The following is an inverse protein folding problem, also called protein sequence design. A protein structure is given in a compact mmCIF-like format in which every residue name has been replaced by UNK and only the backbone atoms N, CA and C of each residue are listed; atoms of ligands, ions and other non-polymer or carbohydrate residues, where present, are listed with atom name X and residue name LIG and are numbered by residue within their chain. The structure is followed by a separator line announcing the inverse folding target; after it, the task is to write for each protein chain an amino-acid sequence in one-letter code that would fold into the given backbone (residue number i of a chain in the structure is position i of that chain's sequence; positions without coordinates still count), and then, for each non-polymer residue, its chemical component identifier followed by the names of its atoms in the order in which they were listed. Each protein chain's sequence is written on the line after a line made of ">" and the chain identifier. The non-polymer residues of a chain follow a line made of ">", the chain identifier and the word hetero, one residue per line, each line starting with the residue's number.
data_IF_375270715586
#
_entry.id   IF_375270715586
#
_cell.length_a   1.000
_cell.length_b   1.000
_cell.length_c   1.000
_cell.angle_alpha   90.00
_cell.angle_beta   90.00
_cell.angle_gamma   90.00
#
_symmetry.space_group_name_H-M   'P 1'
#
loop_
_entity.id
_entity.type
_entity.pdbx_description
1 polymer ?
#
# COMPACT_ATOMS: atom_id res chain seq x y z
N UNK A 1 20.63 25.57 -2.39
CA UNK A 1 21.06 24.27 -3.11
C UNK A 1 21.75 24.69 -4.22
N UNK A 2 21.85 25.65 -4.68
CA UNK A 2 23.36 26.30 -5.44
C UNK A 2 24.72 25.68 -5.60
N UNK A 3 24.78 25.80 -4.18
CA UNK A 3 26.47 25.69 -3.89
C UNK A 3 26.81 24.24 -4.43
N UNK A 4 25.86 22.96 -4.45
CA UNK A 4 25.91 21.88 -4.85
C UNK A 4 26.29 21.74 -5.70
N UNK A 5 25.47 22.34 -6.71
CA UNK A 5 25.47 22.20 -8.30
C UNK A 5 26.39 22.70 -8.60
N UNK A 6 27.03 23.42 -8.18
CA UNK A 6 28.25 24.33 -8.93
C UNK A 6 29.53 23.20 -8.15
N UNK A 7 29.31 22.95 -7.00
CA UNK A 7 30.91 22.11 -6.61
C UNK A 7 30.86 20.26 -7.25
N UNK A 8 29.58 20.23 -8.29
CA UNK A 8 29.75 19.09 -9.22
C UNK A 8 30.02 19.68 -10.78
N UNK A 9 29.75 20.85 -10.63
CA UNK A 9 30.53 21.52 -12.59
C UNK A 9 31.49 21.87 -11.81
N UNK A 10 32.34 22.16 -10.60
CA UNK A 10 33.60 22.32 -10.41
C UNK A 10 34.35 21.00 -10.70
N UNK A 11 33.67 20.00 -9.95
CA UNK A 11 34.75 18.52 -10.39
C UNK A 11 34.38 18.10 -11.91
N UNK A 12 33.17 18.08 -12.11
CA UNK A 12 33.16 17.59 -13.92
C UNK A 12 34.46 18.39 -14.57
N UNK A 13 34.34 20.22 -14.52
CA UNK A 13 35.70 20.81 -14.40
C UNK A 13 37.07 20.44 -14.44
N UNK A 14 37.01 19.79 -13.59
CA UNK A 14 38.61 19.73 -12.91
C UNK A 14 38.77 18.56 -13.72
N UNK A 15 37.79 17.40 -13.64
CA UNK A 15 38.02 15.68 -14.69
C UNK A 15 38.41 16.51 -16.19
N UNK A 16 37.79 17.19 -16.88
CA UNK A 16 38.29 17.82 -18.13
C UNK A 16 39.42 18.27 -18.09
N UNK A 17 39.70 19.42 -16.98
CA UNK A 17 41.33 19.70 -17.00
C UNK A 17 42.15 18.55 -17.19
N UNK A 18 42.26 17.89 -16.14
CA UNK A 18 43.30 16.81 -16.06
C UNK A 18 43.28 15.53 -17.29
N UNK A 19 42.18 15.12 -18.03
CA UNK A 19 42.28 14.65 -19.06
C UNK A 19 43.12 15.48 -20.06
N UNK A 20 43.24 16.82 -20.12
CA UNK A 20 43.83 17.57 -20.82
C UNK A 20 45.65 17.55 -20.45
N UNK A 21 45.64 17.35 -19.39
CA UNK A 21 46.68 17.16 -19.14
C UNK A 21 47.18 15.41 -19.12
N UNK A 22 46.75 14.86 -19.77
CA UNK A 22 47.24 13.45 -19.80
C UNK A 22 47.51 12.59 -18.28
N UNK A 23 46.74 13.05 -17.48
CA UNK A 23 47.01 12.56 -15.83
C UNK A 23 45.86 11.61 -15.45
N UNK A 24 45.92 10.34 -16.27
CA UNK A 24 45.30 9.58 -16.45
C UNK A 24 44.66 8.92 -14.97
N UNK A 25 45.49 9.10 -14.19
CA UNK A 25 45.41 8.81 -12.48
C UNK A 25 44.58 9.60 -11.89
N UNK A 26 44.40 10.89 -12.41
CA UNK A 26 43.70 12.14 -11.34
C UNK A 26 42.23 12.28 -12.06
N UNK A 27 42.20 11.86 -13.56
CA UNK A 27 41.46 11.69 -13.96
C UNK A 27 39.98 10.57 -13.40
N UNK A 28 40.90 9.42 -13.03
CA UNK A 28 39.87 8.07 -13.05
C UNK A 28 39.22 9.13 -11.10
N UNK A 29 39.93 9.31 -10.71
CA UNK A 29 39.97 9.55 -8.70
C UNK A 29 38.74 10.85 -9.14
N UNK A 30 38.88 11.70 -9.96
CA UNK A 30 38.09 12.75 -9.99
C UNK A 30 36.50 12.36 -10.96
N UNK A 31 36.61 11.13 -11.69
CA UNK A 31 35.30 10.74 -12.04
C UNK A 31 34.69 9.57 -10.99
N UNK A 32 35.43 8.96 -10.11
CA UNK A 32 34.92 8.53 -8.78
C UNK A 32 34.16 9.41 -7.66
N UNK A 33 34.93 10.27 -7.55
CA UNK A 33 34.68 11.56 -6.66
C UNK A 33 33.37 11.89 -7.33
N UNK A 34 32.77 12.68 -8.54
CA UNK A 34 31.49 12.84 -8.99
C UNK A 34 30.72 11.82 -8.99
N UNK A 35 30.86 10.33 -9.57
CA UNK A 35 30.10 9.52 -9.25
C UNK A 35 29.48 8.93 -8.00
N UNK A 36 30.45 9.40 -6.80
CA UNK A 36 30.14 8.79 -5.73
C UNK A 36 29.21 9.95 -4.62
N UNK A 37 29.55 11.25 -5.38
CA UNK A 37 28.55 12.39 -4.83
C UNK A 37 27.43 12.30 -5.21
N UNK A 38 27.16 12.21 -6.86
CA UNK A 38 26.00 11.86 -7.51
C UNK A 38 25.01 10.78 -7.11
N UNK A 39 25.56 9.74 -6.81
CA UNK A 39 24.92 8.63 -5.87
C UNK A 39 24.10 8.96 -4.87
N UNK A 40 25.67 9.63 -3.96
CA UNK A 40 24.61 10.07 -1.99
C UNK A 40 24.06 11.36 -2.36
N UNK A 41 23.84 12.22 -3.86
CA UNK A 41 23.19 13.05 -4.05
C UNK A 41 21.70 12.32 -4.16
N UNK A 42 21.56 11.97 -4.81
CA UNK A 42 20.09 11.12 -5.48
C UNK A 42 19.38 10.33 -3.74
N UNK A 43 20.34 9.66 -2.96
CA UNK A 43 19.87 9.06 -2.09
C UNK A 43 19.43 9.86 -1.04
N UNK A 44 19.95 11.09 -0.81
CA UNK A 44 19.82 12.01 -0.18
C UNK A 44 18.15 12.72 -0.48
N UNK A 45 18.13 13.19 -1.78
CA UNK A 45 16.99 14.16 -2.52
C UNK A 45 16.02 13.01 -2.19
N UNK A 46 15.88 11.97 -2.29
CA UNK A 46 15.11 10.75 -2.01
C UNK A 46 14.61 10.52 -0.79
N UNK A 47 15.75 10.78 0.33
CA UNK A 47 15.27 10.44 1.32
C UNK A 47 14.79 11.65 1.99
N UNK A 48 15.00 12.83 1.27
CA UNK A 48 14.49 14.44 1.63
C UNK A 48 13.02 14.14 1.39
N UNK A 49 13.02 14.51 0.27
CA UNK A 49 11.26 13.80 -0.61
C UNK A 49 10.67 13.01 -0.09
N UNK A 50 10.97 11.86 0.89
CA UNK A 50 10.64 10.74 1.70
C UNK A 50 9.86 11.13 2.88
N UNK A 51 10.93 11.97 3.82
CA UNK A 51 10.87 12.22 5.42
C UNK A 51 10.06 14.03 4.75
N UNK A 52 9.85 14.79 4.24
CA UNK A 52 8.68 15.58 3.86
C UNK A 52 7.28 14.77 3.89
N UNK A 53 7.36 13.78 2.60
CA UNK A 53 6.03 12.98 2.40
C UNK A 53 5.06 12.36 3.47
N UNK A 54 6.17 12.07 4.08
CA UNK A 54 6.02 11.39 5.50
C UNK A 54 5.39 12.03 6.68
N UNK A 55 5.85 13.41 6.24
CA UNK A 55 5.48 14.45 7.66
C UNK A 55 3.84 14.69 7.07
N UNK A 56 3.78 14.99 5.77
CA UNK A 56 2.57 15.76 5.02
C UNK A 56 1.75 13.87 5.47
N UNK A 57 1.92 12.99 4.89
CA UNK A 57 1.14 11.84 5.18
C UNK A 57 1.00 11.63 6.90
N UNK A 58 1.63 11.60 7.64
CA UNK A 58 1.39 11.87 8.80
C UNK A 58 0.19 12.61 9.51
N UNK A 59 0.47 14.17 8.76
CA UNK A 59 -0.36 15.25 9.31
C UNK A 59 -1.80 14.48 8.35
N UNK A 60 -1.96 14.36 7.75
CA UNK A 60 -2.70 13.99 6.86
C UNK A 60 -3.74 12.40 7.04
N UNK A 61 -2.69 11.66 7.37
CA UNK A 61 -3.37 10.51 8.04
C UNK A 61 -4.01 10.79 9.71
N UNK A 62 -3.48 11.82 10.02
CA UNK A 62 -3.62 11.80 12.04
C UNK A 62 -5.37 12.41 11.80
N UNK A 63 -5.64 12.93 11.01
CA UNK A 63 -7.12 13.85 10.76
C UNK A 63 -7.68 12.87 10.37
N UNK A 64 -7.43 12.22 9.05
CA UNK A 64 -8.39 10.81 8.56
C UNK A 64 -7.99 9.90 10.00
N UNK A 65 -7.36 9.58 10.38
CA UNK A 65 -7.90 8.03 11.95
C UNK A 65 -8.32 8.27 12.59
N UNK A 66 -8.80 9.83 13.59
CA UNK A 66 -9.74 9.92 14.16
C UNK A 66 -11.42 10.59 13.54
N UNK A 67 -11.32 10.22 12.10
CA UNK A 67 -12.75 10.80 11.55
C UNK A 67 -12.78 10.24 9.70
N UNK A 68 -12.80 9.11 9.55
CA UNK A 68 -12.74 8.79 8.30
C UNK A 68 -13.46 9.61 7.31
N UNK A 69 -15.03 9.67 7.91
CA UNK A 69 -16.26 10.09 7.32
C UNK A 69 -15.91 11.82 6.83
N UNK A 70 -15.34 12.79 8.56
CA UNK A 70 -15.36 13.62 7.86
C UNK A 70 -13.59 14.58 7.33
N UNK A 71 -12.95 13.46 8.01
CA UNK A 71 -10.99 14.26 7.43
C UNK A 71 -10.91 13.81 6.18
N UNK A 72 -11.24 12.80 5.52
CA UNK A 72 -10.70 12.15 4.08
C UNK A 72 -10.83 13.60 3.03
N UNK A 73 -12.00 14.43 2.75
CA UNK A 73 -12.19 15.20 1.80
C UNK A 73 -10.80 16.32 1.86
N UNK A 74 -10.79 16.92 3.27
CA UNK A 74 -9.84 18.11 3.74
C UNK A 74 -8.78 17.55 3.22
N UNK A 75 -7.97 16.50 3.73
CA UNK A 75 -7.47 15.67 3.40
C UNK A 75 -6.59 15.68 1.94
N UNK A 76 -7.57 14.64 1.21
CA UNK A 76 -7.13 15.07 -0.33
C UNK A 76 -7.19 16.27 -0.79
N UNK A 77 -8.20 17.65 -0.67
CA UNK A 77 -8.11 18.69 -1.51
C UNK A 77 -6.90 19.10 -0.76
N UNK A 78 -6.49 18.96 -0.20
CA UNK A 78 -4.87 19.80 0.34
C UNK A 78 -4.12 18.99 -0.47
N UNK A 79 -4.24 18.52 -1.46
CA UNK A 79 -3.43 17.40 -1.98
C UNK A 79 -3.22 17.84 -3.28
N UNK A 80 -1.84 18.00 -4.14
CA UNK A 80 -1.96 18.46 -5.90
C UNK A 80 -2.14 16.74 -6.32
N UNK A 81 -2.48 16.75 -7.40
CA UNK A 81 -2.68 15.39 -8.33
C UNK A 81 -1.41 14.63 -8.13
N UNK A 82 -0.26 15.25 -7.96
CA UNK A 82 0.85 14.44 -7.79
C UNK A 82 1.60 14.16 -6.61
N UNK A 83 0.63 14.60 -5.43
CA UNK A 83 0.90 14.47 -4.03
C UNK A 83 0.41 13.60 -3.89
N UNK A 84 -1.29 13.84 -4.63
CA UNK A 84 -2.20 12.24 -4.12
C UNK A 84 -1.51 10.89 -4.60
N UNK A 85 -1.43 10.80 -5.97
CA UNK A 85 -0.71 9.29 -6.47
C UNK A 85 0.76 8.90 -5.67
N UNK A 86 1.42 10.38 -4.96
CA UNK A 86 2.47 9.74 -4.12
C UNK A 86 2.14 9.55 -3.04
N UNK A 87 1.30 9.44 -2.44
CA UNK A 87 0.60 9.64 -1.21
C UNK A 87 -0.07 8.05 -1.05
N UNK A 88 -1.02 7.51 -2.32
CA UNK A 88 -1.94 6.62 -2.63
C UNK A 88 -0.75 5.31 -2.40
N UNK A 89 0.51 5.79 -3.13
CA UNK A 89 1.56 4.98 -3.22
C UNK A 89 2.28 4.08 -2.22
N UNK A 90 2.38 5.23 -1.50
CA UNK A 90 3.10 5.04 0.20
C UNK A 90 1.99 4.71 0.73
N UNK A 91 0.39 4.58 0.64
CA UNK A 91 -0.10 3.78 1.35
C UNK A 91 0.23 2.24 0.22
N UNK A 92 -0.55 2.39 -0.19
CA UNK A 92 -0.48 0.98 -1.52
C UNK A 92 1.19 -0.28 -0.17
N UNK A 93 2.41 0.51 -0.83
CA UNK A 93 3.66 -0.07 -0.45
C UNK A 93 3.56 -0.56 1.13
N UNK A 94 2.84 0.86 2.30
CA UNK A 94 2.79 0.39 3.45
C UNK A 94 1.95 -0.90 3.86
N UNK A 95 0.89 -0.51 3.02
CA UNK A 95 -0.06 -1.97 2.93
C UNK A 95 0.05 -3.32 2.56
N UNK A 96 0.97 -3.56 1.77
CA UNK A 96 1.75 -4.29 1.12
C UNK A 96 2.53 -4.85 1.84
N UNK A 97 4.06 -4.31 2.53
CA UNK A 97 4.51 -4.39 3.45
C UNK A 97 3.90 -5.38 4.97
N UNK A 98 2.43 -4.90 5.37
CA UNK A 98 2.28 -5.04 6.47
C UNK A 98 0.84 -6.36 6.08
N UNK A 99 0.79 -6.40 4.94
CA UNK A 99 -0.13 -7.73 4.74
C UNK A 99 0.98 -8.82 4.11
N UNK A 100 2.06 -8.41 3.63
CA UNK A 100 2.83 -9.81 3.18
C UNK A 100 3.35 -10.41 4.65
N UNK A 101 4.00 -9.47 5.59
CA UNK A 101 4.71 -9.77 7.02
C UNK A 101 3.38 -10.82 7.48
N UNK A 102 2.29 -10.27 7.52
CA UNK A 102 1.15 -10.70 8.93
C UNK A 102 0.64 -11.59 7.97
N UNK A 103 0.31 -11.99 6.74
CA UNK A 103 0.28 -13.28 5.68
C UNK A 103 1.03 -14.32 5.86
N UNK A 104 2.24 -13.96 5.31
CA UNK A 104 3.61 -14.95 5.87
C UNK A 104 3.54 -15.60 7.40
N UNK A 105 3.38 -14.79 8.57
CA UNK A 105 2.98 -15.15 10.15
C UNK A 105 2.09 -16.06 10.11
N UNK A 106 1.20 -15.75 9.80
CA UNK A 106 -0.06 -16.27 9.93
C UNK A 106 -0.34 -17.65 8.93
N UNK A 107 -0.02 -18.01 7.56
CA UNK A 107 0.12 -19.01 6.67
C UNK A 107 1.16 -19.80 7.58
N UNK A 108 2.41 -19.52 8.07
CA UNK A 108 3.25 -20.50 8.84
C UNK A 108 2.71 -21.18 9.91
N UNK A 109 1.26 -20.25 10.67
CA UNK A 109 0.82 -20.99 12.00
C UNK A 109 -0.58 -21.75 11.31
N UNK A 110 -0.82 -21.53 10.61
CA UNK A 110 -2.27 -22.29 9.88
C UNK A 110 -1.65 -23.52 8.91
N UNK A 111 -0.63 -23.64 8.49
CA UNK A 111 -0.18 -24.53 7.29
C UNK A 111 0.78 -25.43 7.58
N UNK A 112 1.51 -24.63 8.99
CA UNK A 112 2.87 -24.94 8.82
C UNK A 112 4.00 -25.17 7.92
N UNK A 113 3.82 -24.13 6.71
CA UNK A 113 4.96 -24.13 5.72
C UNK A 113 5.10 -22.40 5.44
N UNK A 114 5.98 -22.58 4.51
CA UNK A 114 6.47 -20.91 4.18
C UNK A 114 5.57 -21.26 3.09
N UNK A 115 5.38 -20.01 2.52
CA UNK A 115 4.69 -19.30 1.33
C UNK A 115 5.65 -18.76 0.46
N UNK A 116 6.17 -18.50 -0.86
CA UNK A 116 7.08 -17.70 -1.42
C UNK A 116 6.89 -16.62 -1.22
N UNK A 117 7.29 -15.38 -0.34
CA UNK A 117 7.44 -13.73 -0.63
C UNK A 117 6.85 -13.37 -1.42
N UNK A 118 7.29 -13.50 -3.04
CA UNK A 118 6.86 -13.39 -4.16
C UNK A 118 5.44 -13.33 -4.46
N UNK A 119 4.58 -14.48 -4.28
CA UNK A 119 3.05 -14.68 -4.36
C UNK A 119 2.54 -13.76 -3.22
N UNK A 120 3.05 -13.41 -2.51
CA UNK A 120 2.30 -13.20 -1.04
C UNK A 120 2.46 -10.98 -1.75
N UNK A 121 3.40 -11.27 -1.95
CA UNK A 121 3.92 -9.42 -2.40
C UNK A 121 2.88 -8.88 -3.48
N UNK A 122 2.64 -10.24 -4.10
CA UNK A 122 1.94 -10.28 -5.88
C UNK A 122 0.32 -10.38 -5.29
N UNK A 123 0.17 -11.31 -4.48
CA UNK A 123 -1.28 -11.33 -3.76
C UNK A 123 -1.77 -9.64 -3.64
N UNK A 124 -0.64 -9.16 -2.00
CA UNK A 124 -1.26 -7.71 -1.57
C UNK A 124 -1.21 -6.80 -2.73
N UNK A 125 -0.32 -7.23 -3.85
CA UNK A 125 -0.58 -5.55 -4.74
C UNK A 125 -1.91 -5.90 -5.34
N UNK A 126 -2.15 -7.33 -5.99
CA UNK A 126 -3.57 -7.39 -7.03
C UNK A 126 -4.81 -7.13 -5.81
N UNK A 127 -4.74 -7.28 -4.72
CA UNK A 127 -5.93 -7.00 -3.69
C UNK A 127 -5.15 -5.41 -3.65
N UNK A 128 -4.95 -5.26 -4.05
CA UNK A 128 -5.08 -3.26 -3.41
C UNK A 128 -5.64 -3.09 -5.08
N UNK A 129 -5.01 -3.00 -6.01
CA UNK A 129 -5.01 -2.48 -7.26
C UNK A 129 -6.80 -2.96 -7.86
N UNK A 130 -7.17 -4.15 -7.60
CA UNK A 130 -8.31 -4.72 -7.42
C UNK A 130 -9.51 -4.02 -6.61
N UNK A 131 -8.97 -3.29 -5.65
CA UNK A 131 -9.96 -2.63 -4.62
C UNK A 131 -10.15 -1.21 -5.79
N UNK A 132 -8.52 -0.61 -5.99
CA UNK A 132 -9.18 1.04 -6.60
C UNK A 132 -9.89 0.43 -7.94
N UNK A 133 -9.51 -0.59 -9.41
CA UNK A 133 -10.24 -0.88 -10.43
C UNK A 133 -11.90 -1.12 -9.82
N UNK A 134 -12.13 -1.94 -9.05
CA UNK A 134 -13.61 -2.34 -8.51
C UNK A 134 -14.04 -0.70 -7.93
N UNK A 135 -13.36 0.38 -7.49
CA UNK A 135 -13.68 1.72 -7.08
C UNK A 135 -13.81 2.48 -8.68
N UNK A 136 -12.97 2.52 -9.28
CA UNK A 136 -12.79 2.95 -10.81
C UNK A 136 -14.41 2.68 -11.58
N UNK A 137 -14.82 1.26 -11.52
CA UNK A 137 -15.68 0.68 -12.38
C UNK A 137 -16.81 1.16 -11.51
N UNK A 138 -17.66 0.82 -10.11
CA UNK A 138 -18.21 1.51 -9.70
C UNK A 138 -19.02 3.01 -9.82
N UNK A 139 -17.52 3.82 -9.88
CA UNK A 139 -17.29 5.29 -10.36
C UNK A 139 -18.11 5.36 -12.06
N UNK A 140 -17.79 4.56 -12.37
CA UNK A 140 -17.63 4.58 -14.33
C UNK A 140 -19.54 4.02 -14.65
N UNK A 141 -19.63 3.27 -13.63
CA UNK A 141 -21.42 3.09 -13.45
C UNK A 141 -22.11 4.45 -13.39
N UNK A 142 -21.89 4.77 -12.41
CA UNK A 142 -22.49 6.06 -11.40
C UNK A 142 -22.37 7.20 -11.61
N UNK A 143 -21.61 7.38 -12.87
CA UNK A 143 -21.05 8.61 -13.42
C UNK A 143 -19.95 9.62 -12.76
N UNK A 144 -19.68 9.25 -11.84
CA UNK A 144 -18.79 10.18 -10.43
C UNK A 144 -17.94 10.42 -11.17
N UNK A 145 -17.61 11.92 -11.03
CA UNK A 145 -16.45 12.88 -10.88
C UNK A 145 -15.44 12.66 -10.25
N UNK A 146 -14.72 11.77 -10.38
CA UNK A 146 -13.28 11.60 -9.94
C UNK A 146 -12.51 11.25 -10.80
N UNK A 147 -11.06 10.96 -10.78
CA UNK A 147 -9.79 10.61 -11.53
C UNK A 147 -9.42 9.34 -10.73
N UNK A 148 -8.83 8.29 -11.36
CA UNK A 148 -8.11 7.41 -10.79
C UNK A 148 -7.20 7.47 -9.93
N UNK A 149 -6.49 8.52 -9.54
CA UNK A 149 -5.76 9.22 -8.65
C UNK A 149 -6.68 8.99 -7.55
N UNK A 150 -7.80 9.28 -7.44
CA UNK A 150 -8.73 9.22 -6.04
C UNK A 150 -9.20 8.11 -5.51
N UNK A 151 -9.32 6.99 -6.66
CA UNK A 151 -9.80 5.76 -6.34
C UNK A 151 -8.05 5.07 -5.61
N UNK A 152 -7.20 5.09 -6.67
CA UNK A 152 -6.10 4.82 -5.86
C UNK A 152 -5.79 5.29 -4.19
N UNK A 153 -6.48 6.95 -3.89
CA UNK A 153 -6.38 7.09 -2.63
C UNK A 153 -7.47 6.55 -2.01
N UNK A 154 -8.91 5.69 -2.21
CA UNK A 154 -9.75 5.53 -1.39
C UNK A 154 -9.54 4.45 -0.83
N UNK A 155 -8.94 3.73 -2.03
CA UNK A 155 -8.32 1.82 -1.76
C UNK A 155 -7.19 1.82 -0.77
N UNK A 156 -6.22 2.94 -0.86
CA UNK A 156 -4.96 2.79 0.25
C UNK A 156 -5.69 3.36 1.19
N UNK A 157 -6.40 4.31 1.60
CA UNK A 157 -6.13 4.89 2.98
C UNK A 157 -7.75 3.43 3.87
N UNK A 158 -8.54 2.97 2.76
CA UNK A 158 -9.23 1.37 3.39
C UNK A 158 -8.53 0.64 3.52
N UNK A 159 -7.74 0.32 2.93
CA UNK A 159 -6.99 -1.03 3.25
C UNK A 159 -5.79 -1.19 3.58
N UNK A 160 -5.59 0.01 4.47
CA UNK A 160 -4.26 -0.09 5.38
C UNK A 160 -4.27 -0.42 6.78
N UNK A 161 -5.79 -0.17 7.43
CA UNK A 161 -6.51 -0.50 8.82
C UNK A 161 -6.61 -1.99 8.22
N UNK A 162 -6.74 -2.54 6.99
CA UNK A 162 -6.76 -4.10 6.88
C UNK A 162 -5.55 -4.69 6.99
N UNK A 163 -4.67 -4.16 6.57
CA UNK A 163 -2.81 -4.59 6.37
C UNK A 163 -2.61 -4.82 7.77
N UNK A 164 -2.50 -4.06 8.79
CA UNK A 164 -2.41 -3.54 9.98
C UNK A 164 -2.96 -5.13 11.07
N UNK A 165 -4.03 -5.39 10.40
CA UNK A 165 -5.39 -6.36 11.40
C UNK A 165 -4.54 -7.86 10.53
N UNK A 166 -4.19 -7.55 9.71
CA UNK A 166 -3.33 -8.55 9.05
C UNK A 166 -2.04 -9.32 9.40
N UNK A 167 -1.43 -7.75 10.05
CA UNK A 167 0.03 -8.37 10.59
C UNK A 167 -0.73 -8.42 12.21
N UNK A 168 -0.83 -7.95 12.62
CA UNK A 168 -1.67 -8.10 14.08
C UNK A 168 -1.97 -9.73 14.20
N UNK A 169 -3.01 -10.18 13.24
CA UNK A 169 -3.08 -11.76 13.52
C UNK A 169 -2.22 -12.69 13.09
N UNK A 170 -1.23 -12.85 12.47
CA UNK A 170 -0.19 -12.98 11.78
C UNK A 170 0.70 -13.41 13.60
N UNK A 171 1.09 -11.92 13.80
CA UNK A 171 1.78 -11.68 15.44
C UNK A 171 1.62 -12.15 16.49
N UNK A 172 0.26 -12.52 16.57
CA UNK A 172 -0.40 -13.32 18.29
C UNK A 172 -0.94 -14.21 17.97
N UNK A 173 -0.85 -14.59 16.96
CA UNK A 173 -1.91 -16.02 16.59
C UNK A 173 -3.05 -16.24 16.88
N UNK A 174 -3.90 -17.16 16.00
CA UNK A 174 -4.74 -17.53 15.93
C UNK A 174 -6.02 -18.39 17.03
N UNK A 175 -4.41 -18.84 17.70
CA UNK A 175 -5.31 -20.00 19.39
C UNK A 175 -5.55 -19.16 20.19
N UNK A 176 -4.41 -18.13 20.55
CA UNK A 176 -4.53 -17.80 22.09
C UNK A 176 -5.24 -16.30 21.71
N UNK A 177 -6.32 -15.49 20.64
CA UNK A 177 -6.69 -14.25 20.84
C UNK A 177 -7.46 -14.13 19.69
N UNK A 178 -8.52 -15.11 19.60
CA UNK A 178 -9.69 -15.43 18.40
C UNK A 178 -10.69 -14.57 18.95
N UNK A 179 -11.11 -13.97 20.41
CA UNK A 179 -11.77 -12.86 20.11
C UNK A 179 -11.42 -11.68 20.38
N UNK A 180 -10.11 -11.63 20.59
CA UNK A 180 -9.24 -9.96 20.26
C UNK A 180 -9.51 -9.88 18.78
N UNK A 181 -9.16 -10.47 18.23
CA UNK A 181 -8.66 -10.35 16.83
C UNK A 181 -10.38 -10.52 16.09
N UNK A 182 -11.45 -10.68 16.36
CA UNK A 182 -12.73 -10.78 15.90
C UNK A 182 -13.01 -9.20 16.11
N UNK A 183 -12.88 -8.78 17.21
CA UNK A 183 -13.48 -7.19 17.58
C UNK A 183 -12.58 -6.92 16.83
N UNK A 184 -11.53 -6.54 16.80
CA UNK A 184 -10.38 -5.66 15.65
C UNK A 184 -10.48 -5.99 14.42
N UNK A 185 -11.24 -7.00 13.86
CA UNK A 185 -11.54 -6.98 12.52
C UNK A 185 -13.45 -6.54 12.08
N UNK A 186 -14.01 -6.79 13.22
CA UNK A 186 -15.16 -5.70 13.23
C UNK A 186 -14.94 -4.12 13.21
N UNK A 187 -14.22 -3.59 13.84
CA UNK A 187 -13.94 -2.36 13.89
C UNK A 187 -12.95 -2.03 12.70
N UNK A 188 -12.12 -3.22 12.00
CA UNK A 188 -10.90 -2.59 10.86
C UNK A 188 -11.93 -2.65 9.89
N UNK A 189 -12.97 -3.39 9.84
CA UNK A 189 -13.88 -3.70 8.54
C UNK A 189 -14.78 -2.62 8.21
N UNK A 190 -15.94 -2.09 9.63
CA UNK A 190 -16.11 -1.00 9.99
C UNK A 190 -15.76 0.10 9.28
N UNK A 191 -14.27 0.62 9.39
CA UNK A 191 -13.31 1.72 9.05
C UNK A 191 -13.37 1.81 7.83
N UNK A 192 -13.04 0.47 7.43
CA UNK A 192 -12.95 0.45 5.56
C UNK A 192 -14.00 0.59 4.79
N UNK A 193 -15.26 0.00 5.44
CA UNK A 193 -16.55 0.56 4.75
C UNK A 193 -16.74 1.95 4.76
N UNK A 194 -16.76 2.65 5.92
CA UNK A 194 -16.72 4.10 6.70
C UNK A 194 -15.65 4.95 5.48
N UNK A 195 -14.62 4.50 5.56
CA UNK A 195 -13.42 5.03 4.58
C UNK A 195 -13.85 5.28 3.27
N UNK A 196 -14.66 3.98 2.73
CA UNK A 196 -14.73 3.57 1.46
C UNK A 196 -16.13 3.86 0.52
N UNK A 197 -17.12 4.04 1.74
CA UNK A 197 -18.19 4.93 1.51
C UNK A 197 -17.92 6.52 1.27
N UNK A 198 -17.12 7.19 2.01
CA UNK A 198 -16.59 8.65 2.06
C UNK A 198 -15.77 8.82 1.21
N UNK A 199 -14.99 8.28 0.71
CA UNK A 199 -14.61 8.06 -0.60
C UNK A 199 -15.18 8.36 -1.97
N UNK A 200 -16.47 6.95 -1.79
CA UNK A 200 -17.02 7.38 -2.96
C UNK A 200 -18.31 8.28 -3.53
N UNK A 201 -18.74 8.91 -2.00
CA UNK A 201 -19.77 9.98 -1.67
C UNK A 201 -18.92 11.50 -1.77
N UNK A 202 -17.61 11.60 -1.79
CA UNK A 202 -17.00 13.09 -1.15
C UNK A 202 -16.07 13.26 -2.42
N UNK A 203 -15.11 12.35 -2.46
CA UNK A 203 -13.80 12.44 -3.41
C UNK A 203 -14.35 12.02 -4.90
N UNK A 204 -15.47 11.25 -5.25
CA UNK A 204 -16.00 10.96 -6.25
C UNK A 204 -17.02 11.46 -6.26
N UNK A 205 -17.77 11.89 -5.71
CA UNK A 205 -19.13 13.44 -6.26
C UNK A 205 -19.86 12.32 -6.26
N UNK A 206 -20.53 10.97 -5.97
CA UNK A 206 -21.25 10.04 -5.81
C UNK A 206 -22.50 10.60 -5.42
N UNK A 207 -23.69 10.28 -5.33
CA UNK A 207 -25.13 10.30 -4.69
C UNK A 207 -24.89 9.52 -3.64
N UNK A 208 -25.39 10.03 -2.88
CA UNK A 208 -25.74 8.84 -1.34
C UNK A 208 -25.91 7.54 -1.16
N UNK A 209 -27.12 7.33 -2.21
CA UNK A 209 -27.42 6.00 -2.67
C UNK A 209 -26.58 4.89 -3.30
N UNK A 210 -26.13 6.03 -4.14
CA UNK A 210 -25.27 4.99 -5.42
C UNK A 210 -23.82 4.76 -3.79
N UNK A 211 -23.37 5.69 -3.93
CA UNK A 211 -21.99 5.09 -2.84
C UNK A 211 -22.50 4.53 -1.83
N UNK A 212 -23.57 3.53 -1.24
CA UNK A 212 -24.20 3.01 -0.28
C UNK A 212 -24.31 1.68 -0.59
N UNK A 213 -24.68 1.58 -2.05
CA UNK A 213 -24.46 0.53 -3.40
C UNK A 213 -23.35 -0.17 -3.73
N UNK A 214 -22.51 1.15 -3.68
CA UNK A 214 -21.07 0.72 -4.45
C UNK A 214 -20.00 -0.03 -3.29
N UNK A 215 -20.13 0.27 -2.37
CA UNK A 215 -19.12 -0.19 -1.02
C UNK A 215 -19.25 -1.51 -0.84
N UNK A 216 -20.69 -2.43 -0.94
CA UNK A 216 -20.13 -3.79 -0.86
C UNK A 216 -20.17 -4.29 -2.48
N UNK A 217 -20.55 -3.75 -3.20
CA UNK A 217 -20.05 -4.41 -4.47
C UNK A 217 -18.42 -4.35 -4.86
N UNK A 218 -17.66 -2.48 -4.25
CA UNK A 218 -16.21 -3.59 -4.27
C UNK A 218 -15.54 -4.03 -3.63
N UNK A 219 -16.33 -4.33 -2.24
CA UNK A 219 -15.71 -5.23 -1.40
C UNK A 219 -16.05 -6.95 -1.93
N UNK A 220 -16.94 -7.13 -2.54
CA UNK A 220 -17.63 -8.39 -3.13
C UNK A 220 -16.45 -8.60 -4.48
N UNK A 221 -16.45 -7.80 -5.20
CA UNK A 221 -15.36 -7.34 -6.16
C UNK A 221 -13.57 -7.56 -5.53
N UNK A 222 -13.42 -6.93 -4.87
CA UNK A 222 -12.40 -7.68 -4.27
C UNK A 222 -11.74 -8.38 -3.62
N UNK A 223 -12.82 -9.16 -3.01
CA UNK A 223 -12.86 -10.27 -2.41
C UNK A 223 -12.66 -11.18 -3.45
N UNK A 224 -13.50 -11.08 -4.72
CA UNK A 224 -13.38 -12.46 -5.24
C UNK A 224 -12.12 -12.25 -6.34
N UNK A 225 -11.22 -11.49 -6.26
CA UNK A 225 -9.55 -11.06 -6.50
C UNK A 225 -9.03 -11.70 -5.23
N UNK A 226 -9.57 -11.26 -4.19
CA UNK A 226 -8.77 -11.97 -3.06
C UNK A 226 -8.54 -13.87 -3.37
N UNK A 227 -9.85 -14.12 -3.55
CA UNK A 227 -9.73 -15.29 -3.15
C UNK A 227 -9.22 -16.26 -4.55
N UNK A 228 -9.41 -15.31 -5.62
CA UNK A 228 -8.40 -16.06 -6.81
C UNK A 228 -6.69 -15.84 -6.70
N UNK A 229 -6.30 -14.94 -6.16
CA UNK A 229 -4.92 -15.12 -5.51
C UNK A 229 -4.45 -15.97 -4.84
N UNK A 230 -5.47 -16.44 -3.17
CA UNK A 230 -5.41 -16.92 -2.12
C UNK A 230 -5.14 -18.78 -3.12
N UNK A 231 -6.35 -18.96 -4.04
CA UNK A 231 -6.18 -20.28 -5.38
C UNK A 231 -4.94 -20.07 -5.68
N UNK A 232 -4.49 -19.47 -6.30
CA UNK A 232 -3.06 -19.52 -6.88
C UNK A 232 -1.93 -19.77 -6.02
N UNK A 233 -2.26 -19.01 -4.62
CA UNK A 233 -0.61 -19.60 -3.57
C UNK A 233 -0.84 -20.64 -3.27
N UNK A 234 -1.99 -21.82 -3.54
CA UNK A 234 -1.76 -22.94 -2.62
C UNK A 234 -0.82 -23.79 -3.46
N UNK A 235 0.36 -24.45 -2.74
CA UNK A 235 0.76 -25.75 -3.60
C UNK A 235 0.00 -26.70 -4.13
N UNK A 236 0.55 -26.84 -4.97
CA UNK A 236 -0.06 -27.92 -6.31
C UNK A 236 -1.08 -29.31 -5.87
N UNK A 237 -0.92 -29.60 -4.30
CA UNK A 237 -1.46 -30.79 -3.95
C UNK A 237 -3.04 -30.46 -2.95
N UNK A 238 -3.26 -28.76 -2.71
CA UNK A 238 -4.48 -28.93 -2.30
C UNK A 238 -6.09 -29.49 -3.13
N UNK A 239 -6.20 -30.51 -3.07
CA UNK A 239 -7.52 -30.95 -3.53
C UNK A 239 -8.92 -30.40 -3.02
N UNK A 240 -10.29 -30.03 -4.13
CA UNK A 240 -11.02 -29.63 -3.44
C UNK A 240 -11.87 -29.82 -1.63
N UNK A 241 -11.48 -30.83 -1.52
CA UNK A 241 -12.10 -31.36 0.08
C UNK A 241 -11.06 -30.75 0.92
N UNK A 242 -10.06 -29.80 0.97
CA UNK A 242 -9.13 -29.62 1.92
C UNK A 242 -9.98 -28.38 2.64
N UNK A 243 -11.24 -27.96 2.27
CA UNK A 243 -12.13 -26.16 2.30
C UNK A 243 -13.29 -27.58 3.50
N UNK A 244 -13.61 -28.41 2.76
CA UNK A 244 -14.81 -29.60 4.02
C UNK A 244 -13.96 -29.67 5.20
N UNK A 245 -12.37 -30.48 5.45
CA UNK A 245 -11.53 -30.24 6.21
C UNK A 245 -11.38 -29.11 7.33
N UNK A 246 -10.86 -28.28 6.54
CA UNK A 246 -10.71 -27.09 7.45
C UNK A 246 -12.54 -26.85 8.09
N UNK A 247 -13.42 -26.31 7.59
CA UNK A 247 -14.74 -26.01 8.01
C UNK A 247 -14.79 -26.94 8.77
N UNK A 248 -15.03 -28.30 8.48
CA UNK A 248 -15.22 -29.07 9.80
C UNK A 248 -14.15 -29.24 11.50
N UNK A 249 -13.11 -29.08 11.29
CA UNK A 249 -12.14 -28.34 11.90
C UNK A 249 -12.24 -27.24 12.98
N UNK A 250 -13.23 -26.07 12.09
CA UNK A 250 -13.23 -24.87 12.61
C UNK A 250 -14.67 -24.94 13.73
N UNK A 251 -15.39 -25.82 12.76
CA UNK A 251 -17.10 -26.38 13.18
C UNK A 251 -16.55 -27.10 14.56
N UNK A 252 -15.94 -27.80 14.57
CA UNK A 252 -15.56 -28.89 15.80
C UNK A 252 -14.63 -28.37 17.02
N UNK A 253 -14.28 -27.16 16.78
CA UNK A 253 -13.94 -25.83 17.50
C UNK A 253 -14.73 -25.18 18.32
N UNK A 254 -15.81 -24.85 17.42
CA UNK A 254 -16.73 -24.56 18.71
C UNK A 254 -17.82 -25.11 19.47
N UNK A 255 -17.77 -25.23 20.98
CA UNK A 255 -18.42 -26.09 21.76
C UNK A 255 -19.83 -25.69 22.07
#
# INVERSE_FOLDING_TARGET
>A
MGDRQSALADLQMAAQMFAAQSDLSSCQLAEAAVQSLQVRYKSRQIMSGIRELINDTRTALSTFVVNPAGGMLPAYAKLTLVRAVRLSILMAIAFNVCFTVGASLAWRQLYGNIVPIDKLVFTGGAVFLGFAVSSFFMRSIWRGRSSFVGDLFIAGAALLPMGILVLLSGAIGFSNSAIALSVMSVFTTSYAVLTTYSGCNQISNMSEEASTLSVPIIFCLTGFVFVACLAWMKPGGLRPDGWALALANLVAQIP
#
